data_IF_177403513435
#
_entry.id   IF_177403513435
#
_cell.length_a   1.000
_cell.length_b   1.000
_cell.length_c   1.000
_cell.angle_alpha   90.00
_cell.angle_beta   90.00
_cell.angle_gamma   90.00
#
_symmetry.space_group_name_H-M   'P 1'
#
loop_
_entity.id
_entity.type
_entity.pdbx_description
1 polymer ?
#
# COMPACT_ATOMS: atom_id res chain seq x y z
N UNK A 1 18.91 33.97 -23.92
CA UNK A 1 19.69 33.07 -23.18
C UNK A 1 19.01 33.11 -21.70
N UNK A 2 18.33 32.83 -20.87
CA UNK A 2 17.74 32.71 -19.46
C UNK A 2 17.84 31.51 -19.14
N UNK A 3 18.61 30.21 -18.98
CA UNK A 3 18.92 29.25 -18.20
C UNK A 3 18.10 29.43 -16.35
N UNK A 4 16.62 28.61 -16.60
CA UNK A 4 15.89 28.78 -15.38
C UNK A 4 16.62 27.61 -14.85
N UNK A 5 17.50 27.62 -14.29
CA UNK A 5 17.92 26.54 -13.32
C UNK A 5 16.72 25.61 -12.97
N UNK A 6 16.09 24.60 -13.36
CA UNK A 6 15.74 23.92 -12.86
C UNK A 6 16.09 22.63 -11.86
N UNK A 7 15.39 23.30 -10.44
CA UNK A 7 16.31 22.84 -9.51
C UNK A 7 15.83 21.18 -9.01
N UNK A 8 16.67 20.84 -9.22
CA UNK A 8 16.97 19.43 -9.10
C UNK A 8 16.69 19.21 -7.46
N UNK A 9 15.11 19.06 -7.22
CA UNK A 9 15.04 18.76 -5.85
C UNK A 9 15.49 17.07 -6.17
N UNK A 10 15.39 16.48 -5.11
CA UNK A 10 15.58 14.84 -4.93
C UNK A 10 14.38 14.36 -5.43
N UNK A 11 14.73 13.15 -5.90
CA UNK A 11 13.32 12.26 -6.51
C UNK A 11 12.77 11.83 -5.44
N UNK A 12 12.58 12.19 -3.93
CA UNK A 12 12.43 10.90 -3.10
C UNK A 12 11.59 12.06 -2.26
N UNK A 13 10.54 10.56 -1.27
CA UNK A 13 9.96 11.22 -0.45
C UNK A 13 10.00 10.44 1.15
N UNK A 14 10.40 12.00 1.85
CA UNK A 14 10.38 11.16 3.68
C UNK A 14 9.06 10.77 3.79
N UNK A 15 9.69 9.83 4.92
CA UNK A 15 8.81 9.14 6.07
C UNK A 15 9.42 8.68 7.06
N UNK A 16 8.39 8.24 8.39
CA UNK A 16 9.13 8.07 9.58
C UNK A 16 9.82 6.71 9.49
N UNK A 17 11.16 6.45 10.34
CA UNK A 17 11.43 5.29 10.31
C UNK A 17 10.46 3.97 10.31
N UNK A 18 9.34 4.37 11.60
CA UNK A 18 8.70 3.83 12.34
C UNK A 18 7.40 3.39 11.63
N UNK A 19 7.11 4.45 10.72
CA UNK A 19 6.16 4.22 10.24
C UNK A 19 6.69 3.15 8.51
N UNK A 20 7.98 3.44 8.45
CA UNK A 20 8.09 2.60 7.30
C UNK A 20 9.02 0.91 7.55
N UNK A 21 9.16 0.99 9.08
CA UNK A 21 9.06 -0.10 9.20
C UNK A 21 7.99 -1.34 9.53
N UNK A 22 6.70 -0.46 10.31
CA UNK A 22 5.51 -0.95 10.28
C UNK A 22 5.02 -1.08 9.08
N UNK A 23 4.80 -0.49 7.62
CA UNK A 23 4.25 -0.79 6.80
C UNK A 23 5.43 -1.96 6.11
N UNK A 24 6.40 -1.85 6.18
CA UNK A 24 7.61 -2.83 5.31
C UNK A 24 7.03 -4.60 6.18
N UNK A 25 6.57 -4.23 7.68
CA UNK A 25 6.47 -5.71 8.17
C UNK A 25 4.60 -5.95 7.48
N UNK A 26 4.01 -5.15 7.91
CA UNK A 26 2.36 -5.62 6.88
C UNK A 26 2.79 -5.94 5.65
N UNK A 27 3.35 -5.34 4.78
CA UNK A 27 3.24 -5.53 3.61
C UNK A 27 3.82 -7.36 3.70
N UNK A 28 4.96 -7.49 4.56
CA UNK A 28 5.60 -8.76 3.84
C UNK A 28 4.42 -9.72 4.79
N UNK A 29 3.56 -9.77 5.78
CA UNK A 29 3.03 -10.34 6.00
C UNK A 29 1.94 -10.99 5.05
N UNK A 30 1.27 -9.90 4.56
CA UNK A 30 0.40 -9.51 3.94
C UNK A 30 0.46 -10.20 2.26
N UNK A 31 1.90 -10.28 1.67
CA UNK A 31 2.21 -10.92 0.14
C UNK A 31 2.10 -12.36 0.92
N UNK A 32 3.22 -13.04 1.81
CA UNK A 32 3.05 -14.14 1.88
C UNK A 32 2.01 -14.66 2.99
N UNK A 33 1.24 -14.36 3.50
CA UNK A 33 -0.14 -15.03 3.67
C UNK A 33 -1.06 -15.20 2.77
N UNK A 34 -1.49 -14.57 1.95
CA UNK A 34 -1.96 -14.07 0.79
C UNK A 34 -1.91 -15.22 -0.60
N UNK A 35 -0.34 -15.30 -0.49
CA UNK A 35 0.32 -16.37 -1.54
C UNK A 35 -0.34 -17.75 -1.21
N UNK A 36 0.21 -17.93 0.00
CA UNK A 36 -0.24 -19.42 0.74
C UNK A 36 -1.23 -19.88 0.57
N UNK A 37 -2.78 -18.76 1.20
CA UNK A 37 -3.43 -18.55 1.31
C UNK A 37 -4.60 -19.50 0.01
N UNK A 38 -3.96 -18.51 -1.01
CA UNK A 38 -4.52 -18.53 -2.11
C UNK A 38 -4.03 -19.55 -3.32
N UNK A 39 -3.22 -19.87 -3.25
CA UNK A 39 -2.64 -21.24 -3.55
C UNK A 39 -2.96 -22.22 -2.87
N UNK A 40 -3.24 -22.38 -1.76
CA UNK A 40 -3.99 -23.45 -1.48
C UNK A 40 -5.84 -23.41 -1.47
N UNK A 41 -6.30 -22.28 -1.43
CA UNK A 41 -7.89 -22.57 -2.26
C UNK A 41 -7.62 -22.85 -3.88
N UNK A 42 -6.46 -22.52 -4.56
CA UNK A 42 -6.55 -22.58 -6.19
C UNK A 42 -6.72 -24.21 -6.15
N UNK A 43 -5.71 -24.98 -5.91
CA UNK A 43 -5.45 -26.68 -5.50
C UNK A 43 -6.72 -27.52 -5.17
N UNK A 44 -7.67 -26.48 -4.45
CA UNK A 44 -8.96 -27.23 -3.78
C UNK A 44 -8.33 -28.13 -2.41
N UNK A 45 -7.54 -27.95 -1.97
CA UNK A 45 -7.15 -27.76 -0.52
C UNK A 45 -7.41 -27.29 0.74
N UNK A 46 -8.19 -26.03 0.84
CA UNK A 46 -8.62 -25.35 1.91
C UNK A 46 -10.26 -24.68 1.60
N UNK A 47 -10.73 -24.79 2.37
CA UNK A 47 -12.11 -24.23 2.36
C UNK A 47 -12.01 -22.48 1.80
N UNK A 48 -11.99 -21.57 0.50
CA UNK A 48 -12.26 -20.70 0.91
C UNK A 48 -12.33 -19.44 1.74
N UNK A 49 -13.23 -19.89 2.63
CA UNK A 49 -13.31 -19.13 4.28
C UNK A 49 -12.31 -18.67 5.02
N UNK A 50 -10.99 -19.50 4.93
CA UNK A 50 -9.79 -19.08 5.18
C UNK A 50 -9.32 -17.65 4.91
N UNK A 51 -9.76 -17.54 3.65
CA UNK A 51 -9.05 -16.05 3.47
C UNK A 51 -9.82 -15.08 4.11
N UNK A 52 -11.32 -15.46 4.33
CA UNK A 52 -11.98 -14.17 4.94
C UNK A 52 -11.30 -14.50 6.53
N UNK A 53 -11.59 -15.17 7.37
CA UNK A 53 -10.81 -15.65 8.45
C UNK A 53 -9.24 -14.61 8.61
N UNK A 54 -8.64 -15.04 7.79
CA UNK A 54 -7.44 -14.36 7.77
C UNK A 54 -7.46 -12.33 7.92
N UNK A 55 -8.37 -11.96 6.92
CA UNK A 55 -8.25 -10.68 7.10
C UNK A 55 -8.80 -10.09 8.06
N UNK A 56 -10.20 -11.02 8.66
CA UNK A 56 -10.68 -10.37 10.03
C UNK A 56 -9.71 -10.77 11.27
N UNK A 57 -9.30 -11.88 11.62
CA UNK A 57 -8.47 -12.08 12.73
C UNK A 57 -7.26 -11.52 12.90
N UNK A 58 -6.84 -10.91 11.63
CA UNK A 58 -5.46 -9.73 11.77
C UNK A 58 -5.60 -8.32 11.44
N UNK A 59 -6.93 -7.88 11.17
CA UNK A 59 -7.48 -6.78 11.05
C UNK A 59 -6.18 -6.05 10.29
N UNK A 60 -6.89 -6.89 9.20
CA UNK A 60 -5.86 -6.31 7.40
C UNK A 60 -6.61 -5.27 7.35
N UNK A 61 -7.57 -5.17 6.82
CA UNK A 61 -8.46 -4.24 6.57
C UNK A 61 -7.90 -2.61 7.28
N UNK A 62 -8.04 -2.33 8.33
CA UNK A 62 -7.20 -0.90 9.49
C UNK A 62 -6.05 -1.13 9.18
N UNK A 63 -4.98 -1.72 9.16
CA UNK A 63 -3.79 -1.77 8.69
C UNK A 63 -3.32 -1.41 7.54
N UNK A 64 -4.20 -1.63 6.50
CA UNK A 64 -3.95 -1.38 5.22
C UNK A 64 -4.39 0.16 4.67
N UNK A 65 -5.55 0.80 5.13
CA UNK A 65 -5.85 1.65 5.61
C UNK A 65 -4.66 2.85 6.26
N UNK A 66 -4.16 2.53 7.23
CA UNK A 66 -3.05 2.95 7.79
C UNK A 66 -1.69 3.03 7.38
N UNK A 67 -1.31 2.02 6.75
CA UNK A 67 -0.33 1.87 5.76
C UNK A 67 -0.38 2.91 4.32
N UNK A 68 -1.80 2.98 3.72
CA UNK A 68 -1.73 3.65 2.41
C UNK A 68 -2.47 5.13 3.09
N UNK A 69 -2.47 5.50 4.28
CA UNK A 69 -2.68 7.18 4.43
C UNK A 69 -0.73 7.38 4.76
N UNK A 70 -0.25 6.37 5.47
CA UNK A 70 1.25 7.05 5.89
C UNK A 70 2.00 7.22 4.61
N UNK A 71 1.78 6.33 3.55
CA UNK A 71 2.44 6.43 2.17
C UNK A 71 1.53 7.72 1.49
N UNK A 72 0.32 7.61 1.29
CA UNK A 72 -0.30 8.97 0.73
C UNK A 72 0.47 10.67 1.30
N UNK A 73 0.18 10.20 2.68
CA UNK A 73 0.76 11.78 2.82
C UNK A 73 2.49 11.97 3.24
N UNK A 74 3.14 10.99 2.82
CA UNK A 74 4.06 11.36 2.31
C UNK A 74 4.66 11.88 1.22
N UNK A 75 3.89 11.13 0.17
CA UNK A 75 3.85 11.88 -1.67
C UNK A 75 3.12 12.75 -1.57
N UNK A 76 2.01 13.52 -0.67
CA UNK A 76 1.50 14.67 -0.58
C UNK A 76 2.15 16.04 0.03
N UNK A 77 3.54 15.40 0.26
CA UNK A 77 4.54 16.64 1.57
C UNK A 77 5.35 16.81 0.18
N UNK A 78 5.48 16.46 -1.20
CA UNK A 78 5.96 16.53 -2.70
C UNK A 78 4.99 16.89 -3.75
N UNK A 79 3.84 16.36 -3.49
CA UNK A 79 3.06 16.14 -4.45
C UNK A 79 1.82 17.40 -4.80
N UNK A 80 1.60 17.49 -3.32
CA UNK A 80 0.37 17.73 -2.90
C UNK A 80 -1.00 17.23 -3.67
N UNK A 81 -1.60 17.10 -2.51
CA UNK A 81 -3.63 16.71 -2.23
C UNK A 81 -4.08 16.31 -3.60
N UNK A 82 -4.10 16.77 -4.30
CA UNK A 82 -4.32 16.82 -5.93
C UNK A 82 -4.70 16.09 -6.03
N UNK A 83 -2.62 16.09 -6.54
CA UNK A 83 -2.38 15.16 -7.28
C UNK A 83 -2.26 13.04 -6.51
N UNK A 84 -2.25 12.95 -5.85
CA UNK A 84 -2.10 11.77 -4.50
C UNK A 84 -3.26 11.56 -5.04
N UNK A 85 -4.60 12.24 -5.07
CA UNK A 85 -5.63 11.83 -5.15
C UNK A 85 -6.28 11.12 -6.11
N UNK A 86 -5.67 11.80 -7.58
CA UNK A 86 -5.37 11.18 -8.61
C UNK A 86 -4.26 10.29 -9.12
N UNK A 87 -3.58 10.09 -8.46
CA UNK A 87 -2.64 8.52 -8.48
C UNK A 87 -3.74 7.17 -7.92
N UNK A 88 -4.29 7.73 -6.38
CA UNK A 88 -5.38 6.40 -5.96
C UNK A 88 -6.46 6.43 -7.48
N UNK A 89 -6.95 7.34 -7.62
CA UNK A 89 -8.18 7.03 -8.84
C UNK A 89 -7.63 6.46 -10.13
N UNK A 90 -6.36 6.43 -9.65
CA UNK A 90 -5.57 5.42 -11.45
C UNK A 90 -5.71 4.28 -10.91
N UNK A 91 -5.99 3.84 -9.56
CA UNK A 91 -5.44 2.77 -9.28
C UNK A 91 -6.77 1.51 -9.81
N UNK A 92 -6.46 0.39 -9.84
CA UNK A 92 -7.23 -1.03 -10.46
C UNK A 92 -8.07 -1.02 -8.88
N UNK A 93 -9.36 -0.92 -8.97
CA UNK A 93 -10.41 -1.29 -8.34
C UNK A 93 -11.51 -2.11 -8.97
N UNK A 94 -11.54 -3.40 -8.27
CA UNK A 94 -12.53 -4.63 -8.08
C UNK A 94 -14.38 -4.32 -7.24
N UNK A 95 -14.95 -3.73 -8.31
CA UNK A 95 -16.15 -3.72 -8.09
C UNK A 95 -17.00 -4.14 -8.96
N UNK A 96 -18.09 -5.03 -8.38
CA UNK A 96 -19.20 -6.00 -9.09
C UNK A 96 -20.42 -5.14 -10.07
#
# INVERSE_FOLDING_TARGET
MTETASQNQPDSVEMSLSDAIVAARDLNEYVVSLDRILSRIGTGGQDPEILVRYIVDRDVRTRLAEMRNVICTALESRLGEERVDEICEEAYFYTD
#
